data_IF_910774360107
#
_entry.id   IF_910774360107
#
_cell.length_a   1.000
_cell.length_b   1.000
_cell.length_c   1.000
_cell.angle_alpha   90.00
_cell.angle_beta   90.00
_cell.angle_gamma   90.00
#
_symmetry.space_group_name_H-M   'P 1'
#
loop_
_entity.id
_entity.type
_entity.pdbx_description
1 polymer ?
#
# COMPACT_ATOMS: atom_id res chain seq x y z
N UNK A 1 13.35 2.42 18.53
CA UNK A 1 12.46 2.83 20.05
C UNK A 1 11.06 2.80 19.98
N UNK A 2 10.41 1.99 20.62
CA UNK A 2 8.61 1.78 20.29
C UNK A 2 7.99 3.41 20.32
N UNK A 3 8.01 3.43 19.29
CA UNK A 3 6.52 4.43 19.08
C UNK A 3 5.10 4.19 18.80
N UNK A 4 4.18 4.75 19.73
CA UNK A 4 2.83 4.61 19.60
C UNK A 4 2.69 5.66 18.59
N UNK A 5 2.23 5.08 17.32
CA UNK A 5 1.40 5.71 16.16
C UNK A 5 0.09 5.25 15.73
N UNK A 6 -0.90 6.58 15.90
CA UNK A 6 -2.08 6.88 15.51
C UNK A 6 -2.66 7.50 14.23
N UNK A 7 -3.27 7.13 13.16
CA UNK A 7 -3.68 7.52 12.42
C UNK A 7 -4.99 7.11 11.69
N UNK A 8 -5.85 7.66 11.43
CA UNK A 8 -7.28 6.80 11.27
C UNK A 8 -7.32 6.21 11.85
N UNK A 9 -7.63 4.61 11.56
CA UNK A 9 -7.98 3.37 12.15
C UNK A 9 -6.73 2.68 12.26
N UNK A 10 -5.57 3.07 12.19
CA UNK A 10 -4.24 2.70 12.56
C UNK A 10 -3.89 2.67 13.73
N UNK A 11 -4.06 2.01 14.92
CA UNK A 11 -3.43 2.04 16.48
C UNK A 11 -2.34 1.12 16.66
N UNK A 12 -1.27 1.75 16.48
CA UNK A 12 -0.36 0.37 16.72
C UNK A 12 0.82 0.98 17.32
N UNK A 13 1.59 0.04 18.36
CA UNK A 13 2.79 0.15 18.58
C UNK A 13 4.18 -0.42 17.78
N UNK A 14 5.02 0.64 17.20
CA UNK A 14 5.95 0.24 16.03
C UNK A 14 7.61 0.47 16.62
N UNK A 15 8.54 -0.21 16.00
CA UNK A 15 9.75 0.41 16.41
C UNK A 15 10.36 1.05 15.09
N UNK A 16 10.41 2.12 15.64
CA UNK A 16 11.43 3.19 14.24
C UNK A 16 12.75 3.65 14.94
N UNK A 17 13.43 3.81 13.75
CA UNK A 17 14.63 4.33 13.70
C UNK A 17 14.71 5.62 13.96
N UNK A 18 15.13 6.46 15.12
CA UNK A 18 14.82 7.83 15.12
C UNK A 18 16.48 8.07 14.58
N UNK A 19 15.69 9.18 13.42
CA UNK A 19 16.60 10.36 13.14
C UNK A 19 16.27 11.75 12.99
N UNK A 20 17.42 12.56 13.22
CA UNK A 20 17.04 13.99 13.08
C UNK A 20 16.78 14.32 11.67
N UNK A 21 15.63 14.90 11.20
CA UNK A 21 15.01 15.24 10.07
C UNK A 21 14.14 16.77 9.94
N UNK A 22 14.79 17.41 8.88
CA UNK A 22 14.06 18.88 8.94
C UNK A 22 12.48 18.57 8.79
N UNK A 23 12.15 18.15 7.28
CA UNK A 23 10.86 17.89 6.69
C UNK A 23 9.98 17.14 7.07
N UNK A 24 10.32 15.78 7.63
CA UNK A 24 8.88 15.03 8.07
C UNK A 24 9.39 14.45 9.47
N UNK A 25 8.15 14.57 10.01
CA UNK A 25 8.19 13.78 11.64
C UNK A 25 8.22 12.21 11.65
N UNK A 26 7.98 11.88 10.48
CA UNK A 26 7.41 10.18 10.04
C UNK A 26 8.13 9.69 8.78
N UNK A 27 8.55 8.67 8.39
CA UNK A 27 8.96 8.09 7.21
C UNK A 27 8.56 6.84 7.66
N UNK A 28 7.45 6.11 6.69
CA UNK A 28 7.01 5.20 6.83
C UNK A 28 7.49 4.20 5.90
N UNK A 29 8.32 3.13 5.95
CA UNK A 29 9.31 2.51 4.66
C UNK A 29 8.46 1.25 4.35
N UNK A 30 8.83 0.45 3.21
CA UNK A 30 8.89 -0.47 2.78
C UNK A 30 8.42 -1.91 4.32
N UNK A 31 9.23 -1.77 5.18
CA UNK A 31 8.50 -3.22 6.32
C UNK A 31 6.98 -2.34 6.63
N UNK A 32 7.17 -1.53 6.93
CA UNK A 32 5.60 -0.38 7.53
C UNK A 32 4.55 -1.18 6.31
N UNK A 33 4.59 -0.97 5.06
CA UNK A 33 4.07 -0.94 4.19
C UNK A 33 3.51 -2.58 3.71
N UNK A 34 4.38 -3.33 4.26
CA UNK A 34 3.81 -4.97 3.83
C UNK A 34 3.30 -5.08 5.43
N UNK A 35 3.52 -4.46 6.15
CA UNK A 35 3.17 -5.27 7.89
C UNK A 35 1.74 -4.98 7.57
N UNK A 36 1.24 -3.88 6.96
CA UNK A 36 0.18 -3.52 6.88
C UNK A 36 -0.94 -3.14 5.81
N UNK A 37 -0.48 -3.38 5.44
CA UNK A 37 -1.01 -3.44 3.53
C UNK A 37 -2.07 -2.03 3.29
N UNK A 38 -1.38 -1.07 3.51
CA UNK A 38 -2.78 0.00 3.34
C UNK A 38 -3.16 0.08 2.50
N UNK A 39 -4.36 0.75 1.75
CA UNK A 39 -4.39 0.64 0.80
C UNK A 39 -4.03 2.28 0.06
N UNK A 40 -3.51 2.29 -1.04
CA UNK A 40 -3.25 4.11 -1.35
C UNK A 40 -3.97 4.16 -2.37
N UNK A 41 -4.55 5.50 -2.51
CA UNK A 41 -4.96 6.16 -4.01
C UNK A 41 -4.31 7.84 -3.79
N UNK A 42 -3.07 7.07 -5.32
CA UNK A 42 -2.52 7.70 -5.45
C UNK A 42 -3.10 9.52 -6.10
N UNK A 43 -4.44 8.85 -6.70
CA UNK A 43 -5.14 10.34 -7.24
C UNK A 43 -6.25 11.50 -6.19
N UNK A 44 -6.90 10.76 -5.43
CA UNK A 44 -6.98 11.29 -4.11
C UNK A 44 -6.16 11.88 -2.78
N UNK A 45 -5.04 11.29 -3.00
CA UNK A 45 -3.69 10.85 -1.99
C UNK A 45 -4.45 11.04 -0.61
N UNK A 46 -4.72 9.47 -0.53
CA UNK A 46 -5.36 9.61 0.66
C UNK A 46 -4.65 8.05 0.72
N UNK A 47 -4.65 7.20 2.15
CA UNK A 47 -4.23 5.97 2.57
C UNK A 47 -4.96 6.02 3.27
N UNK A 48 -5.39 4.60 3.69
CA UNK A 48 -6.10 3.87 4.73
C UNK A 48 -5.63 2.81 5.11
N UNK A 49 -6.32 2.29 6.21
CA UNK A 49 -6.53 0.99 6.84
C UNK A 49 -6.64 0.09 6.01
N UNK A 50 -6.19 -1.06 5.41
CA UNK A 50 -6.98 -2.36 5.24
C UNK A 50 -8.02 -3.26 5.63
N UNK A 51 -9.17 -3.46 4.91
CA UNK A 51 -10.23 -4.16 6.23
C UNK A 51 -9.19 -5.35 6.39
N UNK A 52 -9.59 -5.78 7.95
CA UNK A 52 -8.90 -6.61 8.40
C UNK A 52 -9.76 -8.11 7.67
N UNK A 53 -8.97 -8.66 6.97
CA UNK A 53 -9.63 -9.92 6.35
C UNK A 53 -10.28 -10.83 7.14
N UNK A 54 -11.57 -10.73 7.76
CA UNK A 54 -12.05 -11.30 8.04
C UNK A 54 -13.60 -11.91 8.20
N UNK A 55 -13.70 -13.35 7.61
CA UNK A 55 -14.91 -13.70 7.03
C UNK A 55 -15.88 -13.31 6.17
N UNK A 56 -15.86 -12.83 5.11
CA UNK A 56 -17.72 -13.30 4.01
C UNK A 56 -17.04 -13.65 2.63
N UNK A 57 -16.61 -14.47 2.43
CA UNK A 57 -16.68 -15.20 1.14
C UNK A 57 -15.40 -14.81 -0.08
N UNK A 58 -14.83 -15.79 -0.29
CA UNK A 58 -14.30 -15.65 -1.72
C UNK A 58 -14.86 -15.05 -2.74
N UNK A 59 -14.57 -13.93 -2.79
CA UNK A 59 -14.65 -12.75 -4.05
C UNK A 59 -13.39 -12.98 -4.55
N UNK A 60 -13.10 -13.03 -5.76
CA UNK A 60 -12.03 -12.75 -6.86
C UNK A 60 -11.71 -11.64 -6.96
N UNK A 61 -10.78 -10.82 -6.05
CA UNK A 61 -10.38 -9.65 -6.50
C UNK A 61 -9.09 -9.81 -6.94
N UNK A 62 -8.84 -10.19 -8.17
CA UNK A 62 -7.95 -9.90 -8.82
C UNK A 62 -7.59 -8.49 -9.40
N UNK A 63 -6.17 -7.82 -8.44
CA UNK A 63 -6.46 -6.47 -8.55
C UNK A 63 -6.50 -5.96 -9.68
N UNK A 64 -7.56 -5.03 -10.40
CA UNK A 64 -7.15 -4.12 -11.57
C UNK A 64 -5.97 -3.92 -12.34
N UNK A 65 -4.82 -3.47 -11.85
CA UNK A 65 -3.42 -4.04 -11.98
C UNK A 65 -3.21 -4.90 -13.07
N UNK A 66 -3.32 -6.64 -12.49
CA UNK A 66 -2.71 -7.12 -12.94
C UNK A 66 -3.33 -8.10 -14.60
N UNK A 67 -4.52 -7.41 -14.49
CA UNK A 67 -5.47 -7.43 -15.90
C UNK A 67 -4.67 -6.11 -16.58
N UNK A 68 -4.42 -4.95 -16.37
CA UNK A 68 -3.70 -3.76 -17.19
C UNK A 68 -2.44 -4.73 -17.68
N UNK A 69 -1.99 -4.98 -17.07
CA UNK A 69 -0.24 -5.80 -17.18
C UNK A 69 -0.12 -6.70 -18.70
N UNK A 70 -1.11 -7.32 -18.65
CA UNK A 70 -1.86 -8.66 -20.01
C UNK A 70 -1.74 -7.80 -21.03
N UNK A 71 -3.05 -7.08 -20.66
CA UNK A 71 -3.59 -6.37 -21.54
C UNK A 71 -2.40 -5.18 -22.79
N UNK A 72 -1.45 -4.82 -21.83
CA UNK A 72 -0.39 -3.86 -22.21
C UNK A 72 0.57 -4.98 -23.34
N UNK A 73 0.86 -6.01 -22.69
CA UNK A 73 1.76 -6.80 -23.39
C UNK A 73 1.37 -7.72 -24.85
N UNK A 74 0.02 -7.47 -24.72
CA UNK A 74 -0.63 -7.86 -26.24
C UNK A 74 -0.67 -7.30 -27.02
N UNK A 75 -0.35 -5.49 -26.67
CA UNK A 75 -0.30 -4.50 -27.79
C UNK A 75 0.67 -4.32 -28.04
N UNK A 76 1.94 -5.13 -27.76
CA UNK A 76 3.38 -4.45 -28.29
C UNK A 76 3.60 -4.81 -28.96
N UNK A 77 3.39 -6.70 -29.60
CA UNK A 77 3.81 -7.30 -30.82
C UNK A 77 2.59 -7.11 -32.07
N UNK A 78 2.03 -6.19 -32.22
CA UNK A 78 1.26 -5.65 -33.36
C UNK A 78 2.12 -4.22 -34.29
N UNK A 79 3.19 -4.29 -33.83
CA UNK A 79 4.45 -2.87 -34.14
C UNK A 79 4.94 -4.04 -35.78
N UNK A 80 4.68 -3.72 -36.50
CA UNK A 80 5.53 -3.83 -38.03
C UNK A 80 6.73 -5.56 -38.00
N UNK A 81 6.16 -6.48 -39.22
CA UNK A 81 7.09 -6.58 -40.43
C UNK A 81 6.30 -6.83 -41.73
#
# INVERSE_FOLDING_TARGET
>A
MDLAVKFEDFDNSEQFIVLEMDKYDLILGVPWLEKHEPWIEWRGKAIGASPAVSDRALVSHVPTSVRNWAARKGRQDAVSK
#
